data_IF_857391499603
#
_entry.id   IF_857391499603
#
_cell.length_a   1.000
_cell.length_b   1.000
_cell.length_c   1.000
_cell.angle_alpha   90.00
_cell.angle_beta   90.00
_cell.angle_gamma   90.00
#
_symmetry.space_group_name_H-M   'P 1'
#
loop_
_entity.id
_entity.type
_entity.pdbx_description
1 polymer ?
#
# COMPACT_ATOMS: atom_id res chain seq x y z
N UNK A 1 -0.22 7.55 13.72
CA UNK A 1 -0.60 8.33 12.62
C UNK A 1 -1.34 7.04 11.51
N UNK A 2 -0.50 6.69 10.82
CA UNK A 2 -1.35 5.24 10.26
C UNK A 2 -2.21 4.19 11.19
N UNK A 3 -1.49 4.02 12.16
CA UNK A 3 -2.23 3.12 13.64
C UNK A 3 -3.10 4.09 13.97
N UNK A 4 -3.40 4.92 13.86
CA UNK A 4 -4.18 6.23 14.73
C UNK A 4 -5.90 6.16 13.89
N UNK A 5 -5.48 5.86 12.84
CA UNK A 5 -6.78 5.83 11.53
C UNK A 5 -7.13 4.78 10.70
N UNK A 6 -6.13 3.68 10.83
CA UNK A 6 -6.52 2.64 9.84
C UNK A 6 -7.69 1.59 10.24
N UNK A 7 -8.55 1.06 9.76
CA UNK A 7 -9.57 -0.24 10.00
C UNK A 7 -9.19 -1.32 9.87
N UNK A 8 -9.77 -2.75 10.68
CA UNK A 8 -9.47 -4.21 9.69
C UNK A 8 -10.59 -3.78 7.65
N UNK A 9 -9.62 -4.19 7.28
CA UNK A 9 -10.31 -4.46 5.77
C UNK A 9 -9.89 -3.33 5.14
N UNK A 10 -8.78 -2.01 5.82
CA UNK A 10 -8.81 -0.95 5.24
C UNK A 10 -7.58 -1.89 3.61
N UNK A 11 -7.47 -1.51 2.58
CA UNK A 11 -6.84 -2.17 1.75
C UNK A 11 -4.77 -1.25 2.08
N UNK A 12 -3.92 -1.63 1.67
CA UNK A 12 -2.31 -0.95 1.23
C UNK A 12 -2.06 -1.49 -0.01
N UNK A 13 -1.50 -0.21 -0.38
CA UNK A 13 -0.48 -0.29 -1.28
C UNK A 13 1.14 0.05 -1.09
N UNK A 14 2.13 -0.14 -1.88
CA UNK A 14 3.48 0.26 -1.82
C UNK A 14 3.95 0.52 -3.21
N UNK A 15 4.75 1.66 -2.86
CA UNK A 15 4.56 2.32 -4.40
C UNK A 15 6.26 3.48 -4.13
N UNK A 16 7.25 3.01 -5.19
CA UNK A 16 8.47 3.95 -5.11
C UNK A 16 8.30 4.02 -6.29
N UNK A 17 8.72 4.68 -7.18
CA UNK A 17 8.72 5.68 -8.18
C UNK A 17 10.07 5.70 -8.87
N UNK A 18 11.45 5.82 -7.83
CA UNK A 18 12.54 6.06 -8.19
C UNK A 18 13.47 4.77 -7.43
N UNK A 19 12.60 3.35 -7.08
CA UNK A 19 13.49 2.06 -6.68
C UNK A 19 13.42 1.34 -7.99
N UNK A 20 14.77 0.65 -7.26
CA UNK A 20 14.58 -1.18 -8.01
C UNK A 20 13.42 -1.53 -7.61
N UNK A 21 13.35 -1.41 -6.43
CA UNK A 21 12.03 -2.29 -6.58
C UNK A 21 10.68 -1.91 -6.24
N UNK A 22 9.61 -1.77 -6.71
CA UNK A 22 8.40 -0.78 -6.92
C UNK A 22 7.88 -0.85 -5.65
N UNK A 23 7.59 -1.94 -4.65
CA UNK A 23 7.12 -2.17 -3.41
C UNK A 23 8.37 -1.81 -2.56
N UNK A 24 9.10 -1.66 -2.07
CA UNK A 24 10.54 -1.31 -1.50
C UNK A 24 9.82 -0.63 -0.13
N UNK A 25 8.82 0.05 -0.18
CA UNK A 25 8.02 0.52 1.13
C UNK A 25 6.99 -0.72 1.84
N UNK A 26 6.81 -1.87 1.18
CA UNK A 26 6.03 -3.08 2.25
C UNK A 26 7.34 -3.02 3.76
N UNK A 27 8.84 -2.95 3.34
CA UNK A 27 9.42 -3.04 4.30
C UNK A 27 9.13 -1.93 5.34
N UNK A 28 8.66 -0.80 5.53
CA UNK A 28 7.90 -0.71 6.97
C UNK A 28 6.70 -1.59 7.40
N UNK A 29 6.20 -2.48 6.88
CA UNK A 29 5.19 -3.07 7.21
C UNK A 29 6.01 -4.34 8.20
N UNK A 30 7.01 -4.83 7.75
CA UNK A 30 8.03 -5.84 8.43
C UNK A 30 8.82 -5.18 9.64
N UNK A 31 9.10 -4.04 9.68
CA UNK A 31 9.57 -3.41 10.63
C UNK A 31 8.66 -3.16 11.58
N UNK A 32 7.48 -2.96 11.32
CA UNK A 32 6.43 -2.38 12.65
C UNK A 32 5.47 -2.54 11.89
N UNK A 33 5.21 -4.07 12.51
CA UNK A 33 4.00 -5.27 12.10
C UNK A 33 2.58 -3.95 12.67
N UNK A 34 2.58 -3.72 14.30
CA UNK A 34 1.41 -3.34 14.76
C UNK A 34 0.24 -1.98 13.97
N UNK A 35 1.10 -1.61 13.00
CA UNK A 35 0.61 -0.67 12.40
C UNK A 35 0.07 -0.77 11.29
N UNK A 36 0.26 -2.45 10.64
CA UNK A 36 0.28 -2.42 9.16
C UNK A 36 -0.52 -4.00 9.26
N UNK A 37 -0.71 -4.52 10.42
CA UNK A 37 -1.34 -5.63 10.88
C UNK A 37 -3.19 -5.91 10.56
N UNK A 38 -3.41 -4.84 10.99
CA UNK A 38 -5.06 -4.57 10.23
C UNK A 38 -5.42 -4.32 8.97
N UNK A 39 -4.02 -3.83 8.30
CA UNK A 39 -4.36 -3.81 6.68
C UNK A 39 -4.18 -5.37 5.42
N UNK A 40 -4.88 -4.98 4.91
CA UNK A 40 -4.60 -5.86 3.45
C UNK A 40 -3.73 -5.51 2.66
N UNK A 41 -2.54 -5.70 2.30
CA UNK A 41 -1.42 -5.76 1.03
C UNK A 41 -2.14 -6.37 0.04
N UNK A 42 -2.58 -5.55 -0.78
CA UNK A 42 -3.77 -5.59 -2.10
C UNK A 42 -2.55 -6.64 -2.98
N UNK A 43 -0.85 -5.85 -2.88
CA UNK A 43 -0.22 -6.60 -4.04
C UNK A 43 0.37 -7.57 -4.10
N UNK A 44 0.69 -8.01 -2.47
CA UNK A 44 1.40 -9.37 -2.38
C UNK A 44 0.44 -10.19 -2.56
N UNK A 45 1.03 -11.43 -3.19
CA UNK A 45 0.74 -12.87 -3.34
C UNK A 45 1.47 -13.54 -2.55
N UNK A 46 2.66 -14.13 -2.21
CA UNK A 46 2.73 -14.56 -0.85
C UNK A 46 3.81 -13.94 0.11
N UNK A 47 3.68 -14.33 1.17
CA UNK A 47 4.30 -13.45 2.54
C UNK A 47 6.19 -13.86 2.28
N UNK A 48 7.22 -13.25 2.71
CA UNK A 48 8.19 -13.59 2.24
C UNK A 48 8.65 -14.88 2.80
N UNK A 49 7.81 -15.42 3.84
CA UNK A 49 8.32 -16.80 4.77
C UNK A 49 7.51 -17.92 3.66
N UNK A 50 6.29 -17.57 3.02
CA UNK A 50 6.03 -18.65 2.33
C UNK A 50 6.35 -18.58 0.92
N UNK A 51 6.91 -17.73 0.39
CA UNK A 51 7.79 -17.38 -1.57
C UNK A 51 8.65 -18.18 -0.96
N UNK A 52 9.91 -18.18 0.68
CA UNK A 52 11.32 -17.98 0.77
C UNK A 52 12.12 -16.90 -0.08
N UNK A 53 11.67 -15.73 0.09
CA UNK A 53 12.08 -14.63 -0.80
C UNK A 53 11.91 -13.30 0.26
N UNK A 54 13.20 -12.53 0.48
CA UNK A 54 13.27 -11.40 1.35
C UNK A 54 11.97 -10.66 1.32
N UNK A 55 11.34 -10.66 0.09
CA UNK A 55 10.47 -9.35 -0.03
C UNK A 55 8.70 -10.23 -0.04
N UNK A 56 8.77 -11.01 -0.10
CA UNK A 56 7.58 -11.84 -1.11
C UNK A 56 7.67 -12.03 -2.47
N UNK A 57 6.12 -12.14 -3.08
CA UNK A 57 6.49 -12.22 -4.49
C UNK A 57 4.61 -11.32 -4.27
N UNK A 58 4.65 -10.64 -5.57
CA UNK A 58 4.06 -9.18 -6.44
C UNK A 58 3.03 -10.52 -7.01
N UNK A 59 1.73 -9.97 -6.98
CA UNK A 59 0.67 -10.50 -7.78
C UNK A 59 0.39 -9.59 -9.17
N UNK A 60 -0.38 -10.39 -10.05
CA UNK A 60 -0.96 -9.68 -11.24
C UNK A 60 -1.77 -8.54 -11.26
N UNK A 61 -1.61 -8.17 -12.53
CA UNK A 61 -2.24 -6.51 -12.51
C UNK A 61 -3.81 -7.02 -12.12
N UNK A 62 -4.25 -8.34 -12.79
CA UNK A 62 -5.39 -8.11 -12.89
C UNK A 62 -6.26 -8.85 -11.20
N UNK A 63 -5.17 -9.65 -10.73
CA UNK A 63 -5.31 -9.83 -9.42
C UNK A 63 -5.81 -8.70 -8.40
N UNK A 64 -4.61 -7.75 -8.64
CA UNK A 64 -4.56 -6.54 -7.85
C UNK A 64 -5.68 -5.90 -8.63
N UNK A 65 -6.00 -5.57 -9.28
CA UNK A 65 -7.60 -5.06 -10.09
C UNK A 65 -8.34 -5.37 -9.27
N UNK A 66 -8.87 -6.35 -9.27
CA UNK A 66 -9.79 -7.29 -8.25
C UNK A 66 -9.63 -6.71 -7.05
N UNK A 67 -8.60 -6.83 -6.26
CA UNK A 67 -8.88 -6.73 -5.05
C UNK A 67 -8.92 -5.39 -4.80
N UNK A 68 -8.74 -3.98 -5.17
CA UNK A 68 -9.12 -2.62 -5.40
C UNK A 68 -10.45 -2.54 -5.63
N UNK A 69 -11.43 -3.32 -6.59
CA UNK A 69 -12.17 -3.50 -6.33
C UNK A 69 -13.30 -3.41 -4.89
N UNK A 70 -12.82 -4.80 -4.67
CA UNK A 70 -13.31 -5.17 -3.25
C UNK A 70 -13.18 -3.86 -2.07
N UNK A 71 -12.46 -2.75 -2.28
CA UNK A 71 -12.14 -2.05 -1.01
C UNK A 71 -12.47 -0.88 -1.13
N UNK A 72 -13.39 -0.10 0.12
CA UNK A 72 -13.75 1.10 0.16
C UNK A 72 -12.40 1.92 0.68
N UNK A 73 -11.22 1.28 1.24
CA UNK A 73 -10.47 2.11 1.58
C UNK A 73 -9.24 1.86 1.62
N UNK A 74 -8.36 2.40 1.23
CA UNK A 74 -6.76 1.91 0.90
C UNK A 74 -5.86 3.67 1.11
N UNK A 75 -4.80 2.67 1.79
CA UNK A 75 -3.75 3.64 1.90
C UNK A 75 -2.50 3.02 1.56
N UNK A 76 -1.86 4.22 0.61
CA UNK A 76 -0.82 4.57 0.19
C UNK A 76 0.23 4.87 1.00
N UNK A 77 1.84 3.65 0.83
CA UNK A 77 3.09 4.51 0.98
C UNK A 77 3.81 4.58 -0.01
N UNK A 78 4.29 5.66 -0.44
CA UNK A 78 5.09 6.04 -1.27
C UNK A 78 6.19 6.82 -0.95
N UNK A 79 7.45 6.33 -1.43
CA UNK A 79 9.04 7.00 -1.14
C UNK A 79 9.69 7.02 -2.58
N UNK A 80 10.84 8.18 -2.68
CA UNK A 80 11.18 8.41 -3.75
C UNK A 80 10.60 9.30 -4.82
N UNK A 81 9.54 10.24 -4.65
CA UNK A 81 8.62 11.23 -5.37
C UNK A 81 7.52 11.88 -4.57
N UNK A 82 6.78 12.93 -5.16
CA UNK A 82 5.91 13.80 -4.92
C UNK A 82 4.62 13.59 -5.80
N UNK A 83 4.23 12.24 -6.32
CA UNK A 83 3.61 12.11 -7.42
C UNK A 83 2.00 11.11 -6.85
N UNK A 84 1.05 12.14 -6.51
CA UNK A 84 0.03 11.40 -6.38
C UNK A 84 -1.06 12.11 -7.51
N UNK A 85 -1.48 11.44 -8.40
CA UNK A 85 -2.12 9.49 -8.57
C UNK A 85 -1.99 8.75 -9.84
N UNK A 86 -1.54 7.86 -9.48
CA UNK A 86 -0.93 6.67 -9.97
C UNK A 86 -2.08 5.35 -10.19
N UNK A 87 -2.69 4.72 -9.46
CA UNK A 87 -2.80 3.02 -9.10
C UNK A 87 -4.24 3.15 -9.12
N UNK A 88 -4.47 4.43 -8.32
CA UNK A 88 -6.33 4.32 -7.88
C UNK A 88 -7.04 4.98 -8.35
N UNK A 89 -6.54 6.23 -9.23
CA UNK A 89 -6.88 7.44 -10.03
C UNK A 89 -8.19 6.52 -11.66
N UNK A 90 -9.25 6.77 -11.11
CA UNK A 90 -10.33 5.64 -12.14
C UNK A 90 -10.97 5.00 -11.63
N UNK A 91 -10.92 4.45 -10.09
CA UNK A 91 -12.15 3.35 -9.42
C UNK A 91 -13.14 3.88 -8.15
N UNK A 92 -13.54 4.99 -8.60
CA UNK A 92 -13.92 5.73 -7.75
C UNK A 92 -13.14 5.99 -6.07
N UNK A 93 -11.95 6.02 -6.14
CA UNK A 93 -11.52 6.36 -4.83
C UNK A 93 -10.76 7.47 -5.07
N UNK A 94 -10.83 8.38 -4.30
CA UNK A 94 -10.87 9.93 -4.25
C UNK A 94 -9.97 9.83 -3.20
N UNK A 95 -8.96 10.82 -3.14
CA UNK A 95 -7.50 10.72 -2.04
C UNK A 95 -8.60 12.09 -0.92
N UNK A 96 -8.38 11.17 0.15
CA UNK A 96 -9.31 11.78 1.23
C UNK A 96 -8.63 12.49 2.41
N UNK A 97 -7.33 12.12 2.63
CA UNK A 97 -6.34 13.04 3.25
C UNK A 97 -5.02 12.27 3.07
N UNK A 98 -3.67 13.26 2.89
CA UNK A 98 -2.75 13.21 3.11
C UNK A 98 -1.91 13.31 4.42
N UNK A 99 -1.03 12.58 4.74
CA UNK A 99 -0.25 12.78 6.05
C UNK A 99 1.45 12.77 6.03
N UNK A 100 1.90 13.86 6.71
CA UNK A 100 3.39 14.04 6.94
C UNK A 100 4.41 12.95 7.23
N UNK A 101 5.17 12.43 6.44
CA UNK A 101 6.08 11.55 7.07
C UNK A 101 7.20 11.74 6.63
N UNK A 102 7.97 12.97 6.92
CA UNK A 102 9.21 13.25 6.03
C UNK A 102 9.51 13.21 4.54
N UNK A 103 10.26 11.99 3.92
CA UNK A 103 10.23 11.57 2.72
C UNK A 103 9.47 10.66 2.43
N UNK A 104 8.55 10.14 3.21
CA UNK A 104 7.15 9.12 2.58
C UNK A 104 6.24 9.81 2.37
N UNK A 105 5.35 9.92 1.39
CA UNK A 105 3.85 9.82 1.64
C UNK A 105 3.45 8.68 2.09
N UNK A 106 2.19 9.19 3.08
CA UNK A 106 1.15 8.58 3.38
C UNK A 106 -0.06 9.21 3.07
N UNK A 107 -0.92 8.37 2.42
CA UNK A 107 -2.31 8.94 1.48
C UNK A 107 -3.23 8.02 1.86
N UNK A 108 -4.65 8.27 2.40
CA UNK A 108 -5.85 7.72 2.47
C UNK A 108 -6.69 7.92 1.44
N UNK A 109 -7.02 6.77 0.59
CA UNK A 109 -8.18 7.00 -0.36
C UNK A 109 -9.03 6.61 -0.04
N UNK A 110 -10.52 7.17 -0.10
CA UNK A 110 -11.79 6.65 0.21
C UNK A 110 -12.97 6.44 -1.64
N UNK A 111 -14.13 5.34 -1.58
CA UNK A 111 -14.67 5.89 -2.53
C UNK A 111 -15.80 6.46 -1.57
#
# INVERSE_FOLDING_TARGET
>A
MLAQYERPGDGVLYDCLNCHYPDMPREFAFAYPAAFDPLDDLALAESPSASGTLRGTRTDPATLARRLDGVSRVWLIETGGKRLPGPLAGRGLHLARVYPADNITVALYER
#
